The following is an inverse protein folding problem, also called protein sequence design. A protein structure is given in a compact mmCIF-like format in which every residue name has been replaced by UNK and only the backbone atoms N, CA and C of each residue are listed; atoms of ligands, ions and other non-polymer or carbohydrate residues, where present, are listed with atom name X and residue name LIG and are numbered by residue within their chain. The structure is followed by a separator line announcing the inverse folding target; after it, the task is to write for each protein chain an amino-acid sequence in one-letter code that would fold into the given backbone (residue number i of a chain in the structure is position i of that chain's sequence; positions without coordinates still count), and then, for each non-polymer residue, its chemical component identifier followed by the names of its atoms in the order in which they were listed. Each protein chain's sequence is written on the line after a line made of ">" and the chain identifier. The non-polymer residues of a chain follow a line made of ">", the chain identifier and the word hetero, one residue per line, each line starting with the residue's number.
data_IF_686366318767
#
_entry.id   IF_686366318767
#
_cell.length_a   1.000
_cell.length_b   1.000
_cell.length_c   1.000
_cell.angle_alpha   90.00
_cell.angle_beta   90.00
_cell.angle_gamma   90.00
#
_symmetry.space_group_name_H-M   'P 1'
#
loop_
_entity.id
_entity.type
_entity.pdbx_description
1 polymer ?
#
# COMPACT_ATOMS: atom_id res chain seq x y z
N UNK A 1 12.21 -5.82 19.49
CA UNK A 1 11.44 -5.90 20.70
C UNK A 1 10.61 -6.51 21.09
N UNK A 2 10.85 -7.01 22.38
CA UNK A 2 9.48 -7.66 22.74
C UNK A 2 7.80 -8.26 22.14
N UNK A 3 7.66 -6.65 21.89
CA UNK A 3 6.32 -6.15 21.33
C UNK A 3 6.56 -5.82 20.28
N UNK A 4 7.33 -6.10 19.19
CA UNK A 4 7.30 -5.86 17.78
C UNK A 4 7.13 -7.47 17.07
N UNK A 5 7.70 -8.69 17.92
CA UNK A 5 8.05 -9.70 18.05
C UNK A 5 6.39 -10.51 18.18
N UNK A 6 6.11 -9.69 19.06
CA UNK A 6 4.47 -9.96 19.68
C UNK A 6 3.57 -10.01 18.47
N UNK A 7 3.37 -8.75 18.37
CA UNK A 7 2.56 -8.11 17.06
C UNK A 7 2.57 -9.28 15.46
N UNK A 8 3.79 -9.20 15.25
CA UNK A 8 4.53 -9.79 14.36
C UNK A 8 3.49 -11.48 14.06
N UNK A 9 3.96 -12.24 15.56
CA UNK A 9 3.28 -13.42 15.67
C UNK A 9 2.07 -13.54 15.97
N UNK A 10 0.97 -12.29 16.26
CA UNK A 10 -0.49 -12.44 15.93
C UNK A 10 -0.53 -11.76 14.42
N UNK A 11 0.11 -11.38 13.43
CA UNK A 11 -0.09 -11.42 12.53
C UNK A 11 0.02 -12.65 11.51
N UNK A 12 0.86 -13.56 12.07
CA UNK A 12 1.28 -15.02 11.35
C UNK A 12 0.29 -15.79 11.70
N UNK A 13 -0.42 -15.86 12.80
CA UNK A 13 -1.37 -16.59 13.10
C UNK A 13 -3.19 -16.10 12.90
N UNK A 14 -3.13 -14.83 12.36
CA UNK A 14 -4.68 -14.38 11.68
C UNK A 14 -4.25 -13.93 10.52
N UNK A 15 -3.48 -14.10 9.55
CA UNK A 15 -2.98 -13.68 7.99
C UNK A 15 -4.16 -14.17 7.22
N UNK A 16 -5.01 -13.69 7.14
CA UNK A 16 -5.76 -13.75 5.30
C UNK A 16 -5.43 -14.20 4.69
N UNK A 17 -6.16 -15.09 3.77
CA UNK A 17 -5.71 -15.67 2.60
C UNK A 17 -5.62 -14.37 1.09
N UNK A 18 -6.30 -13.52 1.11
CA UNK A 18 -5.62 -12.66 0.56
C UNK A 18 -4.39 -11.83 0.78
N UNK A 19 -4.10 -12.33 1.75
CA UNK A 19 -2.45 -11.16 2.62
C UNK A 19 -1.69 -12.55 1.78
N UNK A 20 -1.75 -13.65 1.42
CA UNK A 20 -0.63 -14.56 1.22
C UNK A 20 0.31 -13.74 0.57
N UNK A 21 1.37 -13.78 0.71
CA UNK A 21 2.87 -12.28 -0.22
C UNK A 21 2.57 -11.49 0.70
N UNK A 22 2.33 -11.21 1.80
CA UNK A 22 2.38 -9.71 3.01
C UNK A 22 4.00 -10.48 3.24
N UNK A 23 4.90 -9.42 3.37
CA UNK A 23 6.31 -9.40 3.98
C UNK A 23 6.08 -8.87 4.99
N UNK A 24 6.87 -9.56 6.21
CA UNK A 24 7.26 -9.48 7.36
C UNK A 24 8.30 -9.15 8.10
N UNK A 25 8.52 -8.30 8.99
CA UNK A 25 10.07 -7.83 9.70
C UNK A 25 10.68 -9.09 10.59
N UNK A 26 11.46 -9.14 10.60
CA UNK A 26 12.72 -8.42 9.66
C UNK A 26 13.20 -9.08 8.21
N UNK A 27 12.21 -9.62 7.83
CA UNK A 27 12.39 -10.64 7.03
C UNK A 27 11.80 -9.50 5.48
N UNK A 28 12.72 -9.70 4.50
CA UNK A 28 12.19 -8.75 3.00
C UNK A 28 12.08 -7.65 3.35
N UNK A 29 12.95 -7.24 3.88
CA UNK A 29 12.78 -4.90 4.35
C UNK A 29 13.74 -4.67 2.83
N UNK A 30 12.98 -3.38 2.39
CA UNK A 30 13.68 -2.40 1.62
C UNK A 30 14.99 -1.51 2.55
N UNK A 31 15.39 -1.27 1.69
CA UNK A 31 16.78 0.01 2.83
C UNK A 31 16.04 1.08 2.80
N UNK A 32 16.04 0.95 4.42
CA UNK A 32 15.84 1.80 5.37
C UNK A 32 14.52 1.99 6.07
N UNK A 33 13.77 0.58 5.72
CA UNK A 33 12.98 -0.63 6.26
C UNK A 33 12.93 -0.46 8.05
N UNK A 34 14.73 -0.81 8.35
CA UNK A 34 14.60 -1.31 9.39
C UNK A 34 14.77 0.09 10.42
N UNK A 35 14.59 1.42 9.96
CA UNK A 35 15.06 2.49 10.66
C UNK A 35 13.52 2.82 11.32
N UNK A 36 12.95 3.75 12.33
CA UNK A 36 11.97 4.11 13.08
C UNK A 36 11.54 5.18 12.24
N UNK A 37 10.64 5.28 11.84
CA UNK A 37 9.96 6.68 11.22
C UNK A 37 9.37 7.36 12.56
N UNK A 38 8.60 8.17 12.39
CA UNK A 38 7.84 9.23 13.22
C UNK A 38 6.68 8.01 13.76
N UNK A 39 6.03 7.37 13.01
CA UNK A 39 4.81 5.80 13.10
C UNK A 39 5.50 4.94 13.13
N UNK A 40 6.67 4.57 14.00
CA UNK A 40 7.38 3.68 14.61
C UNK A 40 8.26 3.02 13.02
N UNK A 41 8.69 1.39 13.28
CA UNK A 41 9.16 0.78 12.49
C UNK A 41 8.10 0.09 11.41
N UNK A 42 8.32 -0.52 10.40
CA UNK A 42 7.72 -1.21 9.28
C UNK A 42 7.62 -2.78 10.06
N UNK A 43 6.84 -2.97 10.02
CA UNK A 43 6.42 -4.77 10.78
C UNK A 43 6.02 -5.10 9.57
N UNK A 44 5.07 -4.96 8.94
CA UNK A 44 4.42 -5.88 7.99
C UNK A 44 4.30 -4.70 6.21
N UNK A 45 4.55 -4.96 5.31
CA UNK A 45 4.22 -4.43 4.11
C UNK A 45 3.95 -5.53 2.73
N UNK A 46 2.96 -4.41 2.01
CA UNK A 46 3.55 -5.48 0.24
C UNK A 46 3.39 -4.45 -0.58
N UNK A 47 3.78 -5.16 -1.69
CA UNK A 47 3.29 -4.50 -3.18
C UNK A 47 2.68 -4.35 -3.92
N UNK A 48 1.50 -3.67 -4.34
CA UNK A 48 0.12 -4.36 -4.81
C UNK A 48 0.44 -3.85 -6.47
N UNK A 49 0.99 -4.99 -7.38
CA UNK A 49 1.45 -5.00 -8.89
C UNK A 49 0.29 -4.87 -9.38
N UNK A 50 0.21 -4.69 -10.96
CA UNK A 50 -0.30 -4.13 -11.52
C UNK A 50 0.13 -4.20 -13.11
N UNK A 51 0.21 -5.35 -14.08
CA UNK A 51 0.64 -4.97 -15.15
C UNK A 51 2.70 -5.43 -15.12
N UNK A 52 2.94 -5.56 -13.79
CA UNK A 52 4.74 -6.10 -14.13
C UNK A 52 4.76 -4.60 -13.16
N UNK A 53 4.63 -3.76 -12.50
CA UNK A 53 4.31 -2.34 -12.19
C UNK A 53 4.12 -2.60 -11.10
N UNK A 54 4.76 -2.23 -9.74
CA UNK A 54 4.54 -1.77 -8.74
C UNK A 54 3.55 -0.43 -8.53
N UNK A 55 2.28 -0.34 -8.27
CA UNK A 55 0.99 0.90 -7.87
C UNK A 55 1.12 1.34 -6.80
N UNK A 56 1.40 0.57 -5.68
CA UNK A 56 1.69 1.10 -4.58
C UNK A 56 1.86 0.52 -3.40
N UNK A 57 3.02 0.89 -2.48
CA UNK A 57 3.52 0.30 -1.31
C UNK A 57 2.93 0.20 -0.07
N UNK A 58 2.24 -0.31 0.73
CA UNK A 58 1.19 -0.45 2.23
C UNK A 58 1.99 -1.02 2.84
N UNK A 59 2.37 -0.34 4.06
CA UNK A 59 3.16 -0.66 5.08
C UNK A 59 1.87 -0.59 6.67
N UNK A 60 2.50 -1.50 7.10
CA UNK A 60 1.77 -1.23 8.60
C UNK A 60 3.17 -1.51 9.82
N UNK A 61 2.94 0.26 10.65
CA UNK A 61 3.87 0.59 11.36
C UNK A 61 3.47 0.59 12.64
N UNK A 62 4.81 0.14 13.39
CA UNK A 62 4.33 0.20 15.02
C UNK A 62 5.32 1.04 15.52
N UNK A 63 4.99 1.62 16.34
CA UNK A 63 5.91 2.53 17.63
C UNK A 63 5.98 1.86 18.80
N UNK A 64 5.52 0.74 19.44
CA UNK A 64 5.18 -0.02 20.41
C UNK A 64 4.12 0.39 21.41
N UNK A 65 3.23 1.33 20.60
CA UNK A 65 2.13 1.56 21.44
C UNK A 65 1.01 1.62 20.46
N UNK A 66 0.99 2.13 19.47
CA UNK A 66 -0.12 2.03 18.61
C UNK A 66 0.98 1.30 17.18
N UNK A 67 -0.51 1.00 15.68
CA UNK A 67 0.16 0.86 15.44
C UNK A 67 -1.18 1.52 13.33
N UNK A 68 -0.19 2.01 13.10
CA UNK A 68 -0.48 3.01 11.71
C UNK A 68 -0.43 2.60 10.58
N UNK A 69 -1.50 1.76 9.83
CA UNK A 69 -1.19 1.98 8.48
C UNK A 69 -1.40 2.43 6.94
N UNK A 70 -0.84 2.54 6.48
CA UNK A 70 -0.28 3.91 5.64
C UNK A 70 0.59 3.61 4.42
N UNK A 71 0.53 4.26 3.42
CA UNK A 71 1.86 4.58 1.92
C UNK A 71 3.08 4.60 2.47
N UNK A 72 3.77 3.52 2.27
CA UNK A 72 4.75 3.79 2.37
C UNK A 72 5.83 4.52 1.31
N UNK A 73 5.38 4.53 0.15
CA UNK A 73 5.99 5.00 -1.11
C UNK A 73 4.40 4.77 -2.52
N UNK A 74 4.14 6.06 -3.28
CA UNK A 74 3.83 5.64 -4.21
C UNK A 74 4.90 5.99 -5.92
N UNK A 75 4.69 5.49 -6.38
CA UNK A 75 5.89 5.27 -7.33
C UNK A 75 5.57 6.17 -8.72
N UNK A 76 4.79 7.59 -7.56
CA UNK A 76 4.32 9.12 -9.00
C UNK A 76 5.25 9.59 -9.27
N UNK A 77 6.20 9.06 -10.44
CA UNK A 77 7.43 9.93 -11.04
C UNK A 77 7.21 11.20 -11.85
N UNK A 78 5.91 11.24 -11.44
CA UNK A 78 5.41 12.60 -12.15
C UNK A 78 4.82 13.51 -11.41
N UNK A 79 4.03 13.74 -10.31
CA UNK A 79 2.59 14.38 -9.51
C UNK A 79 3.24 15.22 -8.58
N UNK A 80 3.45 16.01 -8.20
CA UNK A 80 3.33 16.84 -6.67
C UNK A 80 2.94 16.01 -5.79
N UNK A 81 4.72 15.71 -4.88
CA UNK A 81 4.48 15.14 -3.61
C UNK A 81 3.74 15.85 -2.47
N UNK A 82 2.82 15.87 -2.74
CA UNK A 82 1.60 16.34 -1.71
C UNK A 82 0.13 16.05 -1.77
N UNK A 83 0.21 14.56 -2.51
CA UNK A 83 -1.29 14.07 -2.34
C UNK A 83 -0.99 12.44 -1.78
N UNK A 84 -1.02 12.29 -0.16
CA UNK A 84 -1.45 11.09 0.10
C UNK A 84 -2.49 10.54 -0.50
N UNK A 85 -2.10 9.50 -1.26
CA UNK A 85 -3.21 8.31 -1.96
C UNK A 85 -3.80 7.57 -1.72
N UNK A 86 -3.36 7.53 -0.21
CA UNK A 86 -4.30 6.85 1.09
C UNK A 86 -4.10 7.56 2.33
N UNK A 87 -4.86 8.06 3.36
CA UNK A 87 -4.79 8.38 4.46
C UNK A 87 -4.33 7.64 5.73
N UNK A 88 -3.13 7.67 6.30
CA UNK A 88 -3.03 6.48 6.99
C UNK A 88 -4.54 6.73 8.16
N UNK A 89 -3.86 5.58 8.65
CA UNK A 89 -5.15 5.10 9.90
C UNK A 89 -4.52 4.28 11.36
N UNK A 90 -4.63 5.42 12.37
CA UNK A 90 -4.10 4.65 13.45
C UNK A 90 -4.95 3.49 14.21
N UNK A 91 -4.33 2.45 14.74
CA UNK A 91 -5.12 1.69 15.68
C UNK A 91 -4.49 1.72 17.21
N UNK A 92 -5.65 1.83 17.99
CA UNK A 92 -4.87 1.98 19.77
C UNK A 92 -5.49 0.33 20.39
N UNK A 93 -5.11 0.31 21.61
CA UNK A 93 -6.23 -0.78 21.97
C UNK A 93 -4.92 -1.79 22.46
N UNK A 94 -5.36 -3.30 22.09
CA UNK A 94 -4.41 -4.25 22.62
C UNK A 94 -3.75 -4.16 21.66
N UNK A 95 -2.89 -5.37 21.71
CA UNK A 95 -1.40 -5.39 20.62
C UNK A 95 -2.26 -6.07 19.43
N UNK A 96 -3.29 -7.30 19.99
CA UNK A 96 -3.76 -8.38 19.10
C UNK A 96 -5.14 -7.55 18.55
N UNK A 97 -5.60 -6.26 18.79
CA UNK A 97 -6.55 -5.44 18.39
C UNK A 97 -6.14 -4.93 16.93
N UNK A 98 -4.59 -4.52 17.69
CA UNK A 98 -3.86 -3.11 16.50
C UNK A 98 -3.81 -3.94 15.53
N UNK A 99 -3.19 -5.59 15.50
CA UNK A 99 -2.57 -5.91 14.76
C UNK A 99 -3.62 -6.53 13.53
N UNK A 100 -5.24 -7.10 14.04
CA UNK A 100 -6.12 -7.80 13.40
C UNK A 100 -6.83 -6.45 12.69
N UNK A 101 -6.93 -5.25 12.96
CA UNK A 101 -7.39 -4.16 12.61
C UNK A 101 -6.47 -3.75 11.23
N UNK A 102 -5.13 -3.96 11.40
CA UNK A 102 -4.16 -3.57 10.35
C UNK A 102 -4.08 -4.86 9.34
N UNK A 103 -4.53 -5.68 9.73
CA UNK A 103 -4.79 -7.36 8.56
C UNK A 103 -5.83 -6.95 8.03
N UNK A 104 -7.18 -6.22 8.65
CA UNK A 104 -8.49 -6.21 7.60
C UNK A 104 -8.12 -5.22 7.02
N UNK A 105 -7.43 -3.80 7.24
CA UNK A 105 -6.93 -2.29 6.57
C UNK A 105 -6.36 -3.12 5.30
N UNK A 106 -5.12 -3.85 5.75
CA UNK A 106 -4.30 -4.37 4.03
C UNK A 106 -5.13 -5.05 3.66
N UNK A 107 -5.88 -6.54 4.08
CA UNK A 107 -6.95 -6.88 2.95
C UNK A 107 -8.15 -6.55 2.34
N UNK A 108 -8.76 -5.01 3.29
CA UNK A 108 -9.30 -4.13 2.31
C UNK A 108 -8.98 -2.88 1.15
N UNK A 109 -7.18 -2.66 1.33
CA UNK A 109 -6.91 -2.18 0.12
C UNK A 109 -5.92 -3.08 -1.19
N UNK A 110 -5.85 -4.38 -0.48
CA UNK A 110 -5.37 -5.32 -1.40
C UNK A 110 -6.61 -5.59 -2.42
N UNK A 111 -8.18 -5.93 -1.96
CA UNK A 111 -9.48 -6.21 -2.76
C UNK A 111 -9.68 -5.00 -3.06
N UNK A 112 -9.03 -3.45 -3.17
CA UNK A 112 -9.82 -2.43 -4.19
C UNK A 112 -9.35 -2.71 -5.32
N UNK A 113 -10.48 -2.56 -6.15
CA UNK A 113 -10.21 -2.34 -8.10
C UNK A 113 -9.41 -1.41 -8.41
N UNK A 114 -8.24 -1.65 -9.30
CA UNK A 114 -7.76 -0.98 -9.95
C UNK A 114 -8.09 -1.01 -11.53
N UNK A 115 -7.83 0.09 -12.22
CA UNK A 115 -7.97 0.24 -13.52
C UNK A 115 -6.75 1.10 -14.21
N UNK A 116 -6.58 1.08 -15.25
CA UNK A 116 -5.70 1.80 -15.96
C UNK A 116 -6.31 2.39 -17.29
N UNK A 117 -6.52 4.27 -16.99
CA UNK A 117 -6.38 4.81 -17.54
C UNK A 117 -5.40 5.19 -19.18
N UNK A 118 -5.50 4.93 -20.17
CA UNK A 118 -4.31 5.43 -21.07
C UNK A 118 -5.34 6.55 -21.95
N UNK A 119 -4.56 7.18 -22.21
CA UNK A 119 -4.43 8.59 -23.25
C UNK A 119 -3.30 8.53 -24.74
N UNK A 120 -2.62 8.06 -24.76
CA UNK A 120 -1.60 7.51 -25.98
C UNK A 120 -1.21 5.76 -25.10
N UNK A 121 -0.41 5.40 -26.11
CA UNK A 121 0.37 4.33 -26.00
C UNK A 121 1.31 4.28 -25.02
N UNK A 122 1.66 5.37 -24.19
CA UNK A 122 3.02 6.07 -23.50
C UNK A 122 2.26 6.88 -22.35
N UNK A 123 0.84 6.82 -22.45
CA UNK A 123 0.54 8.28 -21.25
C UNK A 123 -0.76 7.06 -20.93
N UNK A 124 -0.44 6.76 -19.17
CA UNK A 124 -1.38 6.22 -18.32
C UNK A 124 -1.42 6.56 -17.44
N UNK A 125 -2.20 6.40 -16.19
CA UNK A 125 -2.87 6.07 -14.97
C UNK A 125 -2.77 5.26 -14.37
N UNK A 126 -2.33 4.38 -13.47
CA UNK A 126 -3.55 3.35 -12.61
C UNK A 126 -4.25 3.96 -11.71
N UNK A 127 -5.22 3.57 -11.17
CA UNK A 127 -6.03 4.63 -10.00
C UNK A 127 -7.00 3.43 -9.58
N UNK A 128 -7.20 3.61 -8.34
CA UNK A 128 -8.55 2.82 -7.59
C UNK A 128 -9.82 2.92 -8.12
N UNK A 129 -10.59 1.86 -8.86
CA UNK A 129 -11.96 2.07 -9.15
C UNK A 129 -13.09 2.69 -8.63
N UNK A 130 -12.84 2.74 -7.39
CA UNK A 130 -14.32 2.31 -6.75
C UNK A 130 -14.26 3.95 -5.74
N UNK A 131 -13.04 4.81 -5.73
CA UNK A 131 -13.15 5.96 -5.82
C UNK A 131 -12.25 7.42 -6.78
N UNK A 132 -11.38 6.66 -7.48
CA UNK A 132 -10.51 7.46 -8.44
C UNK A 132 -8.93 7.81 -8.16
N UNK A 133 -9.06 7.34 -6.69
CA UNK A 133 -7.41 7.76 -6.64
C UNK A 133 -6.43 7.59 -7.21
N UNK A 134 -5.09 8.48 -7.60
CA UNK A 134 -4.45 7.84 -8.18
C UNK A 134 -3.54 6.90 -7.64
N UNK A 135 -2.66 5.96 -8.23
CA UNK A 135 -1.62 5.13 -7.77
C UNK A 135 0.00 5.50 -8.72
N UNK A 136 -0.04 5.14 -9.97
CA UNK A 136 0.69 5.59 -10.75
C UNK A 136 0.91 6.05 -12.04
N UNK A 137 1.68 6.74 -12.35
CA UNK A 137 1.22 7.60 -13.51
C UNK A 137 2.53 7.94 -14.65
N UNK A 138 2.24 7.38 -16.01
CA UNK A 138 3.59 7.72 -16.75
C UNK A 138 2.86 9.44 -17.42
N UNK A 139 4.11 9.96 -17.95
CA UNK A 139 3.33 11.65 -18.44
C UNK A 139 3.16 12.54 -18.17
N UNK A 140 2.79 13.51 -18.72
CA UNK A 140 2.89 14.79 -17.68
C UNK A 140 1.40 14.59 -17.38
N UNK A 141 0.87 15.63 -16.52
CA UNK A 141 -0.83 15.91 -15.62
C UNK A 141 -1.36 16.58 -16.94
N UNK A 142 -0.72 17.56 -17.92
CA UNK A 142 -1.06 18.25 -19.11
C UNK A 142 -1.50 17.01 -20.65
N UNK A 143 -0.64 16.02 -20.56
CA UNK A 143 -1.08 14.72 -21.42
C UNK A 143 -2.31 13.97 -21.11
N UNK A 144 -2.79 14.22 -19.75
CA UNK A 144 -3.79 13.34 -19.15
C UNK A 144 -4.76 14.37 -18.85
N UNK A 145 -5.06 15.22 -19.85
CA UNK A 145 -6.20 15.96 -19.50
C UNK A 145 -7.26 15.60 -20.43
N UNK A 146 -8.24 15.77 -20.07
CA UNK A 146 -9.73 14.92 -20.79
C UNK A 146 -9.86 13.76 -20.84
N UNK A 147 -10.89 12.84 -21.00
CA UNK A 147 -11.65 11.72 -21.23
C UNK A 147 -10.15 10.98 -21.50
N UNK A 148 -9.35 9.71 -20.77
CA UNK A 148 -8.91 8.52 -21.83
C UNK A 148 -9.51 7.64 -22.72
N UNK A 149 -8.38 7.74 -23.48
CA UNK A 149 -8.90 7.21 -24.85
C UNK A 149 -10.29 5.58 -24.32
N UNK A 150 -8.93 4.73 -23.32
CA UNK A 150 -9.50 3.42 -23.09
C UNK A 150 -9.20 3.74 -21.29
N UNK A 151 -10.15 2.52 -21.12
CA UNK A 151 -10.19 2.57 -19.54
C UNK A 151 -10.18 0.78 -19.41
N UNK A 152 -8.98 0.33 -18.58
CA UNK A 152 -9.36 -1.10 -18.38
C UNK A 152 -9.05 -1.60 -17.63
N UNK A 153 -9.48 -2.32 -16.64
CA UNK A 153 -9.57 -2.99 -15.56
C UNK A 153 -8.65 -4.31 -15.26
N UNK A 154 -7.94 -3.85 -13.97
CA UNK A 154 -6.23 -4.62 -13.94
C UNK A 154 -6.32 -5.48 -12.93
N UNK A 155 -6.01 -6.78 -12.99
CA UNK A 155 -5.52 -7.76 -11.86
C UNK A 155 -4.55 -7.01 -11.48
N UNK A 156 -4.31 -7.09 -10.16
CA UNK A 156 -3.37 -7.20 -9.10
C UNK A 156 -3.39 -8.44 -8.20
N UNK A 157 -1.72 -8.04 -7.79
CA UNK A 157 -1.37 -9.32 -7.16
C UNK A 157 0.07 -8.60 -5.84
N UNK A 158 0.11 -9.12 -5.50
CA UNK A 158 1.23 -9.01 -4.24
C UNK A 158 2.61 -9.30 -4.65
N UNK A 159 2.83 -8.41 -4.57
CA UNK A 159 4.50 -8.64 -5.10
C UNK A 159 5.41 -8.30 -3.98
#
# INVERSE_FOLDING_TARGET
>A
MPMEAAWIAVVRAALPADLKGLCLAPDDWYDGMDESSAEGRCLAWFDLVADECVVLTVGAYFDGVRTTVGSLHNQLFSLESNRPTFPPQTFTGSITDQAVKACDLLAAIRRRPVERHDWSRTVHEYRFADDGTGLVASGSTAQRRGAPRQVTRIATTLG
#
